data_IF_719719376270
#
_entry.id   IF_719719376270
#
_cell.length_a   1.000
_cell.length_b   1.000
_cell.length_c   1.000
_cell.angle_alpha   90.00
_cell.angle_beta   90.00
_cell.angle_gamma   90.00
#
_symmetry.space_group_name_H-M   'P 1'
#
loop_
_entity.id
_entity.type
_entity.pdbx_description
1 polymer ?
#
# COMPACT_ATOMS: atom_id res chain seq x y z
N UNK A 1 17.12 -0.45 18.27
CA UNK A 1 17.39 0.51 16.98
C UNK A 1 16.54 1.89 16.94
N UNK A 2 17.16 2.79 16.46
CA UNK A 2 16.72 4.34 16.54
C UNK A 2 15.79 4.41 16.12
N UNK A 3 15.12 5.18 16.37
CA UNK A 3 13.41 5.76 15.60
C UNK A 3 14.06 6.74 14.66
N UNK A 4 15.64 7.07 14.03
CA UNK A 4 16.19 8.15 12.99
C UNK A 4 16.21 6.89 11.66
N UNK A 5 15.79 5.86 12.07
CA UNK A 5 15.47 4.69 10.43
C UNK A 5 14.29 4.87 9.68
N UNK A 6 13.49 5.55 9.82
CA UNK A 6 11.98 5.91 9.83
C UNK A 6 11.93 7.12 9.27
N UNK A 7 12.73 8.29 9.61
CA UNK A 7 12.85 9.72 8.99
C UNK A 7 12.91 9.89 7.80
N UNK A 8 11.35 9.17 7.06
CA UNK A 8 10.98 9.22 5.49
C UNK A 8 11.54 10.79 5.26
N UNK A 9 11.49 11.78 5.33
CA UNK A 9 12.46 13.41 5.38
C UNK A 9 14.07 13.25 4.93
N UNK A 10 14.28 12.08 5.54
CA UNK A 10 16.32 11.84 4.99
C UNK A 10 16.11 10.81 3.81
N UNK A 11 17.36 11.16 3.09
CA UNK A 11 17.71 10.18 1.73
C UNK A 11 17.97 8.97 2.30
N UNK A 12 17.72 8.08 1.60
CA UNK A 12 18.34 6.62 2.02
C UNK A 12 19.95 6.51 1.89
N UNK A 13 20.78 6.08 3.08
CA UNK A 13 22.13 5.95 2.91
C UNK A 13 22.30 4.79 2.32
N UNK A 14 21.16 3.30 2.68
CA UNK A 14 21.77 2.08 2.08
C UNK A 14 20.75 1.74 0.95
N UNK A 15 21.29 1.01 -0.28
CA UNK A 15 20.22 0.73 -1.28
C UNK A 15 19.09 -0.49 -0.44
N UNK A 16 18.68 -0.60 -1.32
CA UNK A 16 16.82 -1.21 -1.03
C UNK A 16 17.34 -3.03 -1.26
N UNK A 17 17.64 -3.39 -0.36
CA UNK A 17 17.75 -5.21 -0.64
C UNK A 17 16.96 -5.70 -1.97
N UNK A 18 17.76 -6.16 -3.01
CA UNK A 18 17.02 -6.39 -3.66
C UNK A 18 16.06 -7.84 -3.48
N UNK A 19 14.95 -7.99 -4.06
CA UNK A 19 13.49 -9.14 -3.84
C UNK A 19 14.48 -10.31 -3.81
N UNK A 20 13.80 -11.35 -2.78
CA UNK A 20 14.15 -12.47 -3.32
C UNK A 20 13.76 -13.46 -4.64
N UNK A 21 14.22 -14.56 -4.83
CA UNK A 21 13.65 -15.45 -6.01
C UNK A 21 12.42 -15.62 -5.94
N UNK A 22 12.06 -16.19 -4.51
CA UNK A 22 10.92 -16.78 -4.68
C UNK A 22 9.78 -15.08 -4.22
N UNK A 23 10.18 -14.57 -3.67
CA UNK A 23 9.07 -12.76 -4.00
C UNK A 23 9.35 -12.52 -5.19
N UNK A 24 10.19 -12.96 -6.14
CA UNK A 24 10.06 -12.72 -7.68
C UNK A 24 8.82 -13.92 -8.55
N UNK A 25 8.88 -14.88 -7.85
CA UNK A 25 8.43 -16.00 -8.55
C UNK A 25 6.57 -15.63 -8.34
N UNK A 26 6.41 -15.30 -7.17
CA UNK A 26 5.34 -15.06 -6.23
C UNK A 26 4.68 -13.68 -7.16
N UNK A 27 5.24 -12.70 -7.40
CA UNK A 27 4.78 -11.57 -7.76
C UNK A 27 4.63 -11.40 -9.28
N UNK A 28 5.88 -12.32 -10.11
CA UNK A 28 5.24 -12.97 -11.16
C UNK A 28 3.99 -13.27 -11.06
N UNK A 29 3.85 -14.53 -10.81
CA UNK A 29 2.37 -15.18 -10.76
C UNK A 29 0.98 -14.41 -10.57
N UNK A 30 0.76 -13.55 -10.08
CA UNK A 30 -0.33 -12.55 -9.48
C UNK A 30 -0.28 -11.02 -10.20
N UNK A 31 1.28 -10.64 -10.73
CA UNK A 31 1.22 -9.96 -12.00
C UNK A 31 0.46 -10.88 -13.06
N UNK A 32 1.17 -11.71 -13.64
CA UNK A 32 -0.03 -12.65 -14.99
C UNK A 32 -1.48 -12.64 -15.14
N UNK A 33 -1.17 -12.92 -13.85
CA UNK A 33 -3.28 -13.14 -13.25
C UNK A 33 -3.93 -11.65 -13.57
N UNK A 34 -3.05 -10.84 -13.07
CA UNK A 34 -3.59 -9.04 -12.66
C UNK A 34 -3.82 -8.66 -14.30
N UNK A 35 -2.41 -8.84 -15.11
CA UNK A 35 -2.14 -8.45 -16.64
C UNK A 35 -3.61 -8.94 -17.34
N UNK A 36 -3.97 -10.31 -17.32
CA UNK A 36 -5.40 -10.54 -17.49
C UNK A 36 -6.44 -9.54 -17.35
N UNK A 37 -6.72 -9.51 -16.32
CA UNK A 37 -7.77 -8.35 -16.10
C UNK A 37 -7.46 -6.99 -16.55
N UNK A 38 -6.85 -6.16 -16.35
CA UNK A 38 -6.30 -5.28 -17.28
C UNK A 38 -6.26 -5.04 -19.10
N UNK A 39 -6.11 -6.60 -19.27
CA UNK A 39 -6.38 -6.59 -20.87
C UNK A 39 -7.79 -7.02 -21.15
N UNK A 40 -8.55 -7.33 -20.16
CA UNK A 40 -10.34 -7.45 -19.99
C UNK A 40 -11.49 -6.32 -19.52
N UNK A 41 -10.89 -5.95 -18.78
CA UNK A 41 -12.26 -4.42 -17.54
C UNK A 41 -10.75 -3.38 -17.67
N UNK A 42 -10.19 -2.79 -18.47
CA UNK A 42 -9.26 -1.88 -18.37
C UNK A 42 -8.83 -1.31 -16.98
N UNK A 43 -8.84 -1.98 -16.04
CA UNK A 43 -8.26 -1.91 -15.07
C UNK A 43 -7.24 -2.96 -13.96
N UNK A 44 -6.10 -2.85 -13.36
CA UNK A 44 -5.67 -3.98 -12.77
C UNK A 44 -5.35 -4.02 -10.99
N UNK A 45 -5.34 -5.24 -10.47
CA UNK A 45 -5.66 -5.29 -9.23
C UNK A 45 -4.86 -6.79 -9.00
N UNK A 46 -3.76 -6.77 -8.56
CA UNK A 46 -3.09 -8.02 -7.67
C UNK A 46 -2.77 -7.95 -6.41
N UNK A 47 -3.24 -9.12 -5.79
CA UNK A 47 -3.55 -8.95 -4.28
C UNK A 47 -2.15 -10.31 -4.00
N UNK A 48 -1.26 -10.14 -3.63
CA UNK A 48 0.01 -10.80 -3.18
C UNK A 48 -0.49 -11.12 -1.52
N UNK A 49 -1.19 -10.94 -0.80
CA UNK A 49 -1.74 -11.00 0.52
C UNK A 49 -3.00 -11.34 0.49
N UNK A 50 -3.29 -12.60 0.70
CA UNK A 50 -5.08 -12.95 1.18
C UNK A 50 -5.15 -13.31 2.23
N UNK A 51 -5.56 -12.36 3.36
CA UNK A 51 -5.88 -13.38 4.55
C UNK A 51 -7.13 -14.12 4.63
N UNK A 52 -7.58 -15.34 5.14
CA UNK A 52 -8.38 -16.24 5.36
C UNK A 52 -8.99 -15.76 6.69
N UNK A 53 -8.34 -15.05 7.74
CA UNK A 53 -8.78 -15.03 9.07
C UNK A 53 -8.88 -13.50 9.43
N UNK A 54 -9.96 -12.83 9.76
CA UNK A 54 -10.31 -11.64 10.06
C UNK A 54 -9.40 -11.16 11.04
N UNK A 55 -7.96 -10.17 10.92
CA UNK A 55 -7.60 -9.08 11.34
C UNK A 55 -8.16 -8.28 11.89
N UNK A 56 -8.28 -8.22 13.15
CA UNK A 56 -8.93 -7.07 14.28
C UNK A 56 -8.72 -5.83 13.94
N UNK A 57 -8.96 -5.06 14.42
CA UNK A 57 -8.28 -3.67 13.76
C UNK A 57 -7.68 -2.98 15.38
N UNK A 58 -6.43 -2.51 15.27
CA UNK A 58 -5.82 -2.13 16.07
C UNK A 58 -6.66 -1.29 17.72
N UNK A 59 -7.66 -0.61 17.15
CA UNK A 59 -8.25 0.08 18.36
C UNK A 59 -9.58 -0.71 18.96
N UNK A 60 -9.78 -1.67 18.67
CA UNK A 60 -10.59 -3.08 18.60
C UNK A 60 -12.84 -2.45 18.40
N UNK A 61 -12.53 -1.23 17.68
CA UNK A 61 -13.65 -0.80 17.25
C UNK A 61 -13.22 -0.47 15.42
N UNK A 62 -12.51 0.15 15.06
CA UNK A 62 -12.82 0.78 13.53
C UNK A 62 -11.43 0.59 13.14
N UNK A 63 -11.55 0.18 11.35
CA UNK A 63 -10.25 -0.12 10.95
C UNK A 63 -9.59 1.06 10.61
N UNK A 64 -8.54 1.39 10.89
CA UNK A 64 -7.77 2.98 10.74
C UNK A 64 -6.76 2.45 9.19
N UNK A 65 -7.48 3.76 7.99
CA UNK A 65 -6.71 3.37 6.77
C UNK A 65 -5.80 4.96 6.66
N UNK A 66 -4.56 4.72 6.71
CA UNK A 66 -3.76 5.42 6.17
C UNK A 66 -4.07 6.09 4.33
N UNK A 67 -3.70 6.56 3.80
CA UNK A 67 -4.56 7.33 2.38
C UNK A 67 -2.98 8.32 2.32
N UNK A 68 -2.05 7.12 1.12
CA UNK A 68 -1.06 8.48 0.97
C UNK A 68 -1.41 8.72 -0.37
N UNK A 69 -1.49 10.05 -0.80
CA UNK A 69 -1.70 10.42 -2.25
C UNK A 69 -1.77 12.11 -2.09
N UNK A 70 -1.34 12.68 -3.20
CA UNK A 70 -0.69 13.75 -3.46
C UNK A 70 -2.27 14.76 -4.33
N UNK A 71 -2.64 14.35 -5.27
CA UNK A 71 -3.56 14.58 -5.46
C UNK A 71 -4.62 14.62 -4.45
N UNK A 72 -5.28 16.11 -4.08
CA UNK A 72 -6.12 16.27 -3.04
C UNK A 72 -7.56 15.45 -3.39
N UNK A 73 -8.44 15.83 -4.47
CA UNK A 73 -9.14 15.42 -5.04
C UNK A 73 -9.95 13.84 -4.73
N UNK A 74 -8.99 13.19 -5.35
CA UNK A 74 -8.25 11.71 -4.80
C UNK A 74 -8.90 11.58 -3.61
N UNK A 75 -7.82 12.17 -3.07
CA UNK A 75 -7.41 11.84 -1.21
C UNK A 75 -8.81 11.72 -0.51
N UNK A 76 -9.87 12.60 -1.12
CA UNK A 76 -11.04 13.03 -0.48
C UNK A 76 -11.88 12.07 -0.80
N UNK A 77 -11.82 12.47 -1.93
CA UNK A 77 -13.02 11.42 -2.55
C UNK A 77 -12.47 9.69 -1.72
N UNK A 78 -11.51 9.28 -1.39
CA UNK A 78 -11.52 8.14 -0.86
C UNK A 78 -10.97 8.34 0.34
N UNK A 79 -11.25 9.48 0.98
CA UNK A 79 -11.65 9.57 2.41
C UNK A 79 -12.90 9.41 2.16
N UNK A 80 -13.61 9.96 1.47
CA UNK A 80 -15.49 9.66 2.34
C UNK A 80 -15.90 8.75 1.96
N UNK A 81 -15.44 8.20 0.53
CA UNK A 81 -15.52 6.36 0.42
C UNK A 81 -15.26 5.56 1.39
N UNK A 82 -14.24 5.42 2.36
CA UNK A 82 -13.53 4.38 2.94
C UNK A 82 -14.14 5.01 4.13
N UNK A 83 -14.24 6.33 4.79
CA UNK A 83 -15.32 6.65 5.52
C UNK A 83 -16.99 6.01 6.03
N UNK A 84 -17.18 6.09 4.90
CA UNK A 84 -19.32 5.69 4.53
C UNK A 84 -18.71 4.14 4.97
N UNK A 85 -17.65 3.42 4.38
CA UNK A 85 -17.66 1.91 4.89
C UNK A 85 -17.26 1.88 6.32
N UNK A 86 -16.94 2.68 7.19
CA UNK A 86 -16.92 2.76 8.43
C UNK A 86 -15.55 2.61 8.65
N UNK A 87 -14.18 2.91 7.76
CA UNK A 87 -12.95 2.85 8.25
C UNK A 87 -12.85 4.44 8.74
N UNK A 88 -11.75 4.26 10.29
CA UNK A 88 -10.74 6.01 10.20
C UNK A 88 -10.11 6.02 9.30
N UNK A 89 -10.55 7.18 8.41
CA UNK A 89 -9.24 7.65 7.19
C UNK A 89 -8.21 8.41 7.63
N UNK A 90 -7.02 7.98 7.37
CA UNK A 90 -5.95 9.45 7.55
C UNK A 90 -5.52 9.78 6.29
N UNK A 91 -5.14 10.81 6.18
CA UNK A 91 -4.52 11.35 5.23
C UNK A 91 -3.23 11.73 4.81
N UNK A 92 -2.35 11.64 4.23
CA UNK A 92 -0.64 12.44 3.65
C UNK A 92 -0.68 12.09 2.52
N UNK A 93 -0.08 13.69 1.73
CA UNK A 93 0.28 14.08 0.80
C UNK A 93 1.82 13.85 0.80
N UNK A 94 2.83 14.06 1.47
CA UNK A 94 4.14 13.80 1.09
C UNK A 94 5.08 13.29 2.23
N UNK A 95 6.29 13.09 2.31
CA UNK A 95 7.05 12.39 2.90
C UNK A 95 7.06 13.32 4.60
N UNK A 96 6.70 14.22 5.00
CA UNK A 96 6.47 15.00 6.22
C UNK A 96 5.31 14.25 6.67
N UNK A 97 3.95 14.28 6.05
CA UNK A 97 2.80 13.58 6.68
C UNK A 97 2.88 12.39 7.10
N UNK A 98 3.53 11.86 5.90
CA UNK A 98 3.67 10.04 5.91
C UNK A 98 4.64 9.89 7.56
N UNK A 99 6.18 10.61 7.31
CA UNK A 99 6.43 10.38 9.09
C UNK A 99 5.41 10.56 10.38
N UNK A 100 4.63 11.94 10.37
CA UNK A 100 3.66 12.24 11.35
C UNK A 100 3.13 11.26 11.73
N UNK A 101 2.31 10.51 10.32
CA UNK A 101 1.38 9.48 10.70
C UNK A 101 1.55 8.36 11.22
N UNK A 102 3.08 7.88 10.39
CA UNK A 102 3.51 6.85 11.15
C UNK A 102 4.42 6.36 12.36
N UNK A 103 4.79 7.76 13.14
CA UNK A 103 4.73 8.04 14.23
C UNK A 103 4.20 8.14 15.41
N UNK A 104 2.45 8.33 15.03
CA UNK A 104 1.23 7.77 15.78
C UNK A 104 1.42 6.85 16.55
N UNK A 105 1.05 6.41 18.18
CA UNK A 105 0.96 6.19 19.01
C UNK A 105 0.23 4.50 18.24
N UNK A 106 -0.47 4.64 17.93
CA UNK A 106 -1.65 3.70 16.90
C UNK A 106 -1.48 3.77 15.25
N UNK A 107 -1.32 2.50 14.86
CA UNK A 107 -0.13 2.78 13.64
C UNK A 107 -1.63 2.19 12.95
N UNK A 108 -1.71 2.32 11.55
CA UNK A 108 -2.91 2.21 10.15
C UNK A 108 -2.90 0.42 10.68
N UNK A 109 -4.12 0.20 9.94
CA UNK A 109 -4.29 -0.91 9.79
C UNK A 109 -3.90 -1.38 8.19
N UNK A 110 -4.12 -0.73 7.67
CA UNK A 110 -3.52 -0.53 5.98
C UNK A 110 -3.18 0.54 5.40
N UNK A 111 -2.20 0.64 4.81
CA UNK A 111 -1.74 1.96 4.26
C UNK A 111 -2.01 1.54 2.40
N UNK A 112 -3.43 2.54 1.88
CA UNK A 112 -3.03 2.57 0.29
C UNK A 112 -2.04 3.96 0.43
N UNK A 113 -0.91 3.23 -1.14
CA UNK A 113 0.01 3.95 -1.25
C UNK A 113 0.48 4.53 -2.32
N UNK A 114 0.46 5.60 -3.13
CA UNK A 114 0.92 5.95 -4.31
C UNK A 114 2.72 5.80 -4.86
N UNK A 115 2.61 5.33 -5.91
CA UNK A 115 3.97 5.60 -5.97
C UNK A 115 4.80 6.51 -6.21
N UNK A 116 3.64 7.47 -7.01
CA UNK A 116 4.22 8.74 -7.61
C UNK A 116 4.08 9.77 -6.41
N UNK A 117 4.70 10.30 -5.49
CA UNK A 117 4.29 11.02 -4.46
C UNK A 117 5.55 12.41 -5.45
N UNK A 118 5.53 13.77 -5.00
CA UNK A 118 6.23 14.70 -5.39
C UNK A 118 7.27 14.75 -4.91
N UNK A 119 7.67 14.17 -3.55
CA UNK A 119 8.77 14.45 -2.98
C UNK A 119 9.13 13.00 -2.49
N UNK A 120 8.75 11.87 -3.02
CA UNK A 120 9.18 10.74 -2.37
C UNK A 120 8.27 9.10 -3.69
N UNK A 121 9.61 8.39 -3.13
CA UNK A 121 9.19 7.40 -4.20
C UNK A 121 8.35 6.03 -3.32
N UNK A 122 7.03 5.86 -4.03
CA UNK A 122 6.50 4.93 -3.15
C UNK A 122 7.47 3.63 -2.94
N UNK A 123 7.70 3.40 -3.61
CA UNK A 123 8.15 1.65 -3.74
C UNK A 123 9.91 1.67 -2.67
N UNK A 124 10.32 3.51 -2.52
CA UNK A 124 11.57 3.24 -1.14
C UNK A 124 11.06 3.54 0.02
N UNK A 125 9.80 3.73 -0.10
CA UNK A 125 8.83 4.14 1.09
C UNK A 125 8.00 2.40 1.67
N UNK A 126 7.78 2.06 0.88
CA UNK A 126 7.58 0.56 1.23
C UNK A 126 9.09 -0.20 1.84
N UNK A 127 9.77 0.30 1.07
CA UNK A 127 10.98 -0.68 0.87
C UNK A 127 11.83 -0.36 2.66
N UNK A 128 11.30 0.92 2.93
CA UNK A 128 11.62 1.15 4.75
C UNK A 128 10.98 0.74 5.43
N UNK A 129 9.83 1.23 5.47
CA UNK A 129 8.81 0.27 5.82
C UNK A 129 9.13 -1.17 6.43
N UNK A 130 9.48 -1.96 5.28
CA UNK A 130 9.40 -3.48 5.66
C UNK A 130 11.22 -3.51 6.20
N UNK A 131 12.24 -3.15 6.06
CA UNK A 131 13.45 -2.72 6.74
C UNK A 131 13.31 -2.52 8.22
N UNK A 132 11.79 -1.73 8.54
CA UNK A 132 11.74 -1.82 9.84
C UNK A 132 10.88 -2.96 10.56
N UNK A 133 11.08 -3.03 11.79
CA UNK A 133 10.64 -4.34 12.83
C UNK A 133 9.21 -4.14 13.02
N UNK A 134 8.98 -2.42 13.50
CA UNK A 134 7.80 -2.09 13.99
C UNK A 134 6.53 -1.96 12.95
N UNK A 135 6.79 -1.60 11.45
CA UNK A 135 6.27 -1.57 10.22
C UNK A 135 6.10 -2.46 9.20
N UNK A 136 7.31 -3.94 9.53
CA UNK A 136 7.31 -4.67 8.71
C UNK A 136 6.34 -5.39 7.90
N UNK A 137 5.10 -5.76 9.04
CA UNK A 137 4.07 -6.53 8.97
C UNK A 137 2.97 -5.34 8.37
N UNK A 138 2.62 -4.17 8.01
CA UNK A 138 1.92 -3.27 8.15
C UNK A 138 1.49 -3.74 6.52
N UNK A 139 0.10 -4.28 6.67
CA UNK A 139 -0.59 -4.23 5.02
C UNK A 139 -0.33 -2.62 4.69
N UNK A 140 0.11 -3.15 3.13
CA UNK A 140 0.20 -2.23 2.00
C UNK A 140 -0.70 -2.75 0.59
N UNK A 141 -0.84 -1.58 -0.01
CA UNK A 141 -1.58 -1.49 -0.98
C UNK A 141 -0.91 -0.64 -2.03
N UNK A 142 -0.08 -0.88 -3.16
CA UNK A 142 0.06 0.33 -4.06
C UNK A 142 -0.52 0.81 -4.88
N UNK A 143 -0.89 1.81 -5.05
CA UNK A 143 -1.83 2.72 -5.65
C UNK A 143 -0.88 3.20 -6.89
N UNK A 144 -0.83 2.95 -8.99
CA UNK A 144 0.03 3.73 -9.05
C UNK A 144 -0.97 4.47 -10.71
N UNK A 145 -0.73 4.86 -11.39
CA UNK A 145 -0.74 5.28 -12.59
C UNK A 145 0.72 4.54 -13.57
N UNK A 146 1.17 4.16 -13.02
CA UNK A 146 1.98 2.48 -14.32
C UNK A 146 0.89 1.54 -13.94
N UNK A 147 1.10 0.90 -15.06
CA UNK A 147 0.33 -0.45 -14.40
C UNK A 147 1.09 -1.55 -15.59
N UNK A 148 2.69 -0.98 -15.85
CA UNK A 148 3.00 -2.11 -16.41
C UNK A 148 3.36 -3.49 -15.95
N UNK A 149 3.19 -4.41 -15.98
CA UNK A 149 3.50 -5.88 -15.32
C UNK A 149 5.05 -5.91 -14.64
N UNK A 150 6.00 -5.04 -15.49
CA UNK A 150 7.16 -5.00 -14.62
C UNK A 150 7.30 -4.21 -13.52
N UNK A 151 6.32 -2.95 -13.25
CA UNK A 151 6.02 -1.80 -12.01
C UNK A 151 4.99 -3.08 -10.93
N UNK A 152 4.24 -3.67 -11.61
CA UNK A 152 3.48 -4.38 -10.28
C UNK A 152 4.58 -5.74 -9.91
N UNK A 153 5.32 -5.99 -10.71
CA UNK A 153 6.25 -6.96 -10.49
C UNK A 153 7.05 -6.85 -9.45
N UNK A 154 7.84 -5.26 -9.39
CA UNK A 154 8.54 -4.53 -8.62
C UNK A 154 7.94 -4.24 -7.44
N UNK A 155 6.92 -3.74 -7.22
CA UNK A 155 5.63 -3.58 -6.02
C UNK A 155 5.65 -4.54 -5.32
N UNK A 156 5.35 -5.58 -5.76
CA UNK A 156 4.89 -6.99 -5.30
C UNK A 156 6.06 -7.70 -4.89
N UNK A 157 7.33 -7.44 -5.41
CA UNK A 157 8.62 -8.11 -5.27
C UNK A 157 9.28 -6.98 -3.60
N UNK A 158 8.89 -5.77 -4.17
CA UNK A 158 9.49 -5.54 -2.50
C UNK A 158 8.62 -5.10 -1.69
N UNK A 159 7.04 -6.50 -1.16
CA UNK A 159 6.76 -6.75 -0.33
C UNK A 159 5.32 -6.47 -0.06
N UNK A 160 5.01 -5.88 -0.80
CA UNK A 160 3.30 -5.11 -1.16
C UNK A 160 2.37 -6.27 -0.86
N UNK A 161 1.23 -5.69 -0.10
CA UNK A 161 0.03 -6.66 -0.10
C UNK A 161 -0.50 -6.60 -1.18
N UNK A 162 -0.94 -5.81 -1.92
CA UNK A 162 -1.55 -5.17 -3.25
C UNK A 162 -1.32 -4.58 -3.71
N UNK A 163 -1.75 -4.49 -5.07
CA UNK A 163 -1.38 -3.51 -6.37
C UNK A 163 -2.53 -3.30 -7.00
N UNK A 164 -3.01 -1.90 -7.19
CA UNK A 164 -3.51 -0.96 -7.98
C UNK A 164 -3.48 -0.04 -8.80
N UNK A 165 -3.61 -0.52 -10.50
CA UNK A 165 -3.73 0.76 -11.11
C UNK A 165 -4.80 1.44 -11.20
N UNK A 166 -4.30 2.88 -11.28
CA UNK A 166 -5.15 4.33 -11.77
C UNK A 166 -5.06 4.52 -13.08
N UNK A 167 -6.60 4.42 -13.69
CA UNK A 167 -7.79 4.66 -13.17
C UNK A 167 -8.04 3.23 -12.50
N UNK A 168 -9.02 3.58 -11.60
CA UNK A 168 -9.52 2.07 -10.38
C UNK A 168 -10.99 2.13 -10.90
N UNK A 169 -11.97 0.88 -10.70
CA UNK A 169 -13.22 1.13 -9.99
C UNK A 169 -13.00 1.10 -8.58
N UNK A 170 -14.03 2.11 -7.44
CA UNK A 170 -13.89 1.67 -5.97
C UNK A 170 -14.41 0.82 -5.83
N UNK A 171 -14.80 -0.49 -6.27
CA UNK A 171 -15.36 -1.49 -5.82
C UNK A 171 -14.10 -2.55 -6.28
N UNK A 172 -13.13 -2.39 -6.83
CA UNK A 172 -12.26 -3.36 -7.22
C UNK A 172 -11.26 -2.94 -6.22
N UNK A 173 -11.10 -1.27 -5.53
CA UNK A 173 -10.13 -1.26 -4.85
C UNK A 173 -10.93 -1.47 -3.17
N UNK A 174 -11.98 -1.47 -2.96
CA UNK A 174 -12.52 -1.70 -1.67
C UNK A 174 -12.46 -3.26 -1.33
N UNK A 175 -12.67 -4.10 -2.78
CA UNK A 175 -12.23 -6.01 -2.35
C UNK A 175 -11.12 -5.81 -2.42
N UNK A 176 -10.29 -5.20 -2.97
CA UNK A 176 -8.82 -5.33 -2.65
C UNK A 176 -8.03 -4.99 -0.74
N UNK A 177 -8.94 -4.20 -0.59
CA UNK A 177 -8.84 -3.62 0.95
C UNK A 177 -9.06 -4.85 1.80
N UNK A 178 -10.39 -5.04 1.04
CA UNK A 178 -11.19 -6.10 2.40
C UNK A 178 -10.53 -7.58 2.04
N UNK A 179 -9.93 -7.90 1.10
CA UNK A 179 -8.95 -9.02 1.06
C UNK A 179 -7.50 -9.13 1.43
N UNK A 180 -7.29 -7.94 1.94
CA UNK A 180 -5.67 -8.02 2.38
C UNK A 180 -6.29 -7.89 3.90
N UNK A 181 -7.33 -7.10 4.68
CA UNK A 181 -7.83 -7.48 5.95
C UNK A 181 -8.58 -8.58 6.16
N UNK A 182 -8.76 -9.60 5.92
CA UNK A 182 -9.45 -10.76 5.79
C UNK A 182 -11.10 -10.16 6.13
N UNK A 183 -11.66 -9.49 5.49
CA UNK A 183 -12.92 -9.12 5.93
C UNK A 183 -13.75 -9.34 4.45
N UNK A 184 -13.50 -10.57 4.10
CA UNK A 184 -14.48 -11.00 2.78
C UNK A 184 -15.23 -11.68 3.05
#
# INVERSE_FOLDING_TARGET
MSTDDLDFTKTLAKPIPAPSLQQLESASQEAAVGGAHLRSNGYYVAIARRTTAKVPPRDGERYSLLVVEDDPDLANLLGDIFGDAGFEVRKAKNRAEINAEVNKPLLPDLMLLDIMLPDADGLQILARLRAHSKFARLPVIMMTGKAEVSDVKAGLAAGADGYVSKPFKVSALMMAVNLVLGKG
#
